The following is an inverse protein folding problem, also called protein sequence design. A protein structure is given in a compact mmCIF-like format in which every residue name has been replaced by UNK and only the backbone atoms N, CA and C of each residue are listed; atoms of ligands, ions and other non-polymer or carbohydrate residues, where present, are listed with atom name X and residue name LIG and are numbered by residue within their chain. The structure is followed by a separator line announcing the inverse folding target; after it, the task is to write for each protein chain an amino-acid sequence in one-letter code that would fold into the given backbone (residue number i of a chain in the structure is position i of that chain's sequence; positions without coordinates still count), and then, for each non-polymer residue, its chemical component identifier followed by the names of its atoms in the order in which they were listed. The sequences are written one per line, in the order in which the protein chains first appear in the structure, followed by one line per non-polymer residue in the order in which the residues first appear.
data_IF_129025733317
#
_entry.id   IF_129025733317
#
_cell.length_a   1.000
_cell.length_b   1.000
_cell.length_c   1.000
_cell.angle_alpha   90.00
_cell.angle_beta   90.00
_cell.angle_gamma   90.00
#
_symmetry.space_group_name_H-M   'P 1'
#
loop_
_entity.id
_entity.type
_entity.pdbx_description
1 polymer ?
#
# COMPACT_ATOMS: atom_id res chain seq x y z
N UNK A 1 6.35 22.34 -7.16
CA UNK A 1 6.39 21.69 -6.80
C UNK A 1 5.46 20.57 -6.96
N UNK A 2 5.97 20.00 -7.49
CA UNK A 2 5.03 18.59 -7.11
C UNK A 2 5.08 17.64 -6.10
N UNK A 3 4.14 17.13 -5.51
CA UNK A 3 3.86 16.30 -5.12
C UNK A 3 3.94 14.98 -5.21
N UNK A 4 4.99 14.06 -4.38
CA UNK A 4 4.81 13.13 -5.12
C UNK A 4 3.98 12.25 -4.07
N UNK A 5 3.09 11.07 -4.50
CA UNK A 5 3.13 10.31 -3.26
C UNK A 5 2.86 8.85 -4.38
N UNK A 6 2.70 8.04 -3.05
CA UNK A 6 2.78 6.61 -2.98
C UNK A 6 1.57 5.72 -2.90
N UNK A 7 1.54 4.39 -2.74
CA UNK A 7 0.16 3.68 -2.77
C UNK A 7 0.92 2.37 -1.54
N UNK A 8 0.08 2.72 -0.71
CA UNK A 8 0.05 1.66 0.87
C UNK A 8 -0.79 0.33 0.56
N UNK A 9 -0.44 -0.46 0.07
CA UNK A 9 -1.47 -1.68 0.15
C UNK A 9 -1.48 -2.59 1.78
N UNK A 10 -2.21 -2.49 2.43
CA UNK A 10 -2.58 -3.01 3.97
C UNK A 10 -3.07 -4.17 3.30
N UNK A 11 -3.02 -5.41 4.07
CA UNK A 11 -3.31 -6.30 3.59
C UNK A 11 -2.96 -7.66 5.07
N UNK A 12 -3.83 -8.67 4.53
CA UNK A 12 -3.65 -10.00 5.82
C UNK A 12 -2.93 -10.89 5.44
N UNK A 13 -2.05 -11.22 6.17
CA UNK A 13 -1.34 -12.17 5.73
C UNK A 13 -1.71 -13.24 6.14
N UNK A 14 -2.27 -14.07 5.45
CA UNK A 14 -2.63 -15.66 5.80
C UNK A 14 -1.44 -16.62 6.06
N UNK A 15 -0.96 -16.28 6.23
CA UNK A 15 0.45 -17.44 6.26
C UNK A 15 0.91 -17.14 7.47
N UNK A 16 0.69 -15.82 8.27
CA UNK A 16 1.45 -15.81 9.40
C UNK A 16 0.08 -15.28 10.56
N UNK A 17 -1.06 -14.63 9.11
CA UNK A 17 -2.16 -13.63 10.18
C UNK A 17 -1.89 -12.96 10.92
N UNK A 18 -0.66 -12.07 10.62
CA UNK A 18 -0.45 -10.13 10.48
C UNK A 18 -1.08 -9.76 9.68
N UNK A 19 -1.36 -8.43 10.00
CA UNK A 19 -1.63 -7.15 8.86
C UNK A 19 -0.57 -6.65 9.04
N UNK A 20 0.09 -6.60 7.60
CA UNK A 20 1.18 -6.14 6.60
C UNK A 20 0.70 -5.08 5.98
N UNK A 21 1.88 -4.20 5.26
CA UNK A 21 1.47 -2.58 4.59
C UNK A 21 3.00 -3.30 3.67
N UNK A 22 2.53 -2.87 2.37
CA UNK A 22 3.81 -2.38 1.79
C UNK A 22 3.34 -1.28 0.81
N UNK A 23 4.41 -0.77 0.60
CA UNK A 23 4.30 0.51 -0.21
C UNK A 23 4.81 0.08 -1.75
N UNK A 24 4.18 0.82 -2.92
CA UNK A 24 4.28 1.22 -4.26
C UNK A 24 4.68 2.29 -4.54
N UNK A 25 5.20 2.83 -5.84
CA UNK A 25 5.30 3.84 -6.51
C UNK A 25 4.13 4.11 -7.64
N UNK A 26 3.74 3.02 -7.82
CA UNK A 26 3.17 3.13 -8.93
C UNK A 26 1.10 2.53 -8.77
N UNK A 27 0.38 2.98 -8.99
CA UNK A 27 -1.32 2.34 -8.40
C UNK A 27 -1.22 0.98 -9.36
N UNK A 28 -0.80 0.58 -10.52
CA UNK A 28 -0.97 -0.33 -10.97
C UNK A 28 -0.21 -1.70 -10.36
N UNK A 29 0.99 -1.26 -10.33
CA UNK A 29 1.57 -1.87 -9.44
C UNK A 29 0.92 -2.61 -8.55
N UNK A 30 -0.03 -1.47 -7.24
CA UNK A 30 -0.59 -1.82 -5.65
C UNK A 30 -1.83 -2.70 -5.95
N UNK A 31 -2.21 -1.94 -7.20
CA UNK A 31 -3.30 -2.90 -7.56
C UNK A 31 -3.07 -4.42 -7.75
N UNK A 32 -2.44 -4.71 -8.69
CA UNK A 32 -2.23 -5.74 -8.33
C UNK A 32 -1.56 -6.49 -7.41
N UNK A 33 -0.80 -6.11 -6.64
CA UNK A 33 -0.58 -6.63 -5.44
C UNK A 33 -1.56 -6.91 -4.43
N UNK A 34 -2.81 -6.12 -4.45
CA UNK A 34 -3.44 -5.71 -3.48
C UNK A 34 -4.76 -7.05 -4.20
N UNK A 35 -4.78 -7.11 -5.24
CA UNK A 35 -5.42 -8.48 -5.85
C UNK A 35 -5.32 -9.81 -5.82
N UNK A 36 -4.06 -9.86 -5.70
CA UNK A 36 -3.42 -11.00 -5.24
C UNK A 36 -3.57 -11.53 -3.97
N UNK A 37 -3.64 -10.29 -2.68
CA UNK A 37 -3.57 -10.67 -1.76
C UNK A 37 -5.35 -10.59 -1.40
N UNK A 38 -5.90 -10.22 -2.06
CA UNK A 38 -7.42 -10.56 -1.99
C UNK A 38 -8.22 -11.49 -2.17
N UNK A 39 -7.12 -12.40 -3.06
CA UNK A 39 -8.11 -13.35 -4.12
C UNK A 39 -7.80 -14.65 -2.82
N UNK A 40 -6.77 -14.21 -1.79
CA UNK A 40 -7.27 -15.71 -1.03
C UNK A 40 -8.29 -15.69 0.04
N UNK A 41 -9.00 -16.83 -0.12
CA UNK A 41 -10.14 -17.13 0.55
C UNK A 41 -10.64 -16.02 1.87
N UNK A 42 -9.67 -15.78 2.84
CA UNK A 42 -9.61 -15.21 3.94
C UNK A 42 -8.61 -14.23 3.61
N UNK A 43 -8.23 -13.64 2.81
CA UNK A 43 -7.74 -12.41 2.77
C UNK A 43 -8.06 -10.87 2.44
N UNK A 44 -7.69 -9.98 2.74
CA UNK A 44 -8.51 -9.01 2.18
C UNK A 44 -7.06 -7.51 2.12
N UNK A 45 -7.62 -7.09 1.26
CA UNK A 45 -6.30 -5.45 0.82
C UNK A 45 -6.91 -4.13 0.82
N UNK A 46 -6.07 -3.04 1.08
CA UNK A 46 -6.78 -1.92 1.00
C UNK A 46 -5.71 -1.13 0.30
N UNK A 47 -6.16 -0.19 -0.62
CA UNK A 47 -5.12 0.71 -0.96
C UNK A 47 -5.16 1.91 -0.83
N UNK A 48 -3.82 3.03 0.03
CA UNK A 48 -4.20 4.02 0.05
C UNK A 48 -3.36 4.91 -0.73
N UNK A 49 -3.40 6.05 -1.20
CA UNK A 49 -2.50 6.60 -1.93
C UNK A 49 -2.01 8.26 -0.35
N UNK A 50 -1.04 8.09 0.05
CA UNK A 50 -0.18 8.78 1.03
C UNK A 50 0.45 9.66 -0.18
N UNK A 51 0.35 10.40 0.32
CA UNK A 51 0.86 12.22 -0.10
C UNK A 51 2.97 11.86 0.06
N UNK A 52 3.82 12.42 -0.26
CA UNK A 52 5.00 12.16 0.43
C UNK A 52 5.44 13.76 0.47
N UNK A 53 5.53 14.42 1.79
CA UNK A 53 5.71 15.42 1.68
C UNK A 53 7.13 15.61 2.26
N UNK A 54 8.02 15.95 0.93
CA UNK A 54 9.40 16.28 2.05
C UNK A 54 9.86 17.30 2.40
N UNK A 55 9.24 18.47 2.02
CA UNK A 55 9.84 19.33 2.37
C UNK A 55 9.57 19.43 3.76
N UNK A 56 8.84 18.98 4.34
CA UNK A 56 8.29 19.20 5.80
C UNK A 56 9.28 19.07 6.51
N UNK A 57 10.06 19.03 6.52
CA UNK A 57 10.53 18.50 7.16
C UNK A 57 10.95 20.08 7.76
N UNK A 58 11.41 20.73 7.82
CA UNK A 58 11.53 21.69 8.39
C UNK A 58 11.92 21.81 9.45
N UNK A 59 11.75 21.98 9.36
CA UNK A 59 11.41 22.00 10.54
C UNK A 59 12.09 22.83 11.11
#
# INVERSE_FOLDING_TARGET
METKQYFEVTYLDTDCGRIRAEAFDDVADAERFASRQAADEHGWAIIDAVPVRESQKAA
#
